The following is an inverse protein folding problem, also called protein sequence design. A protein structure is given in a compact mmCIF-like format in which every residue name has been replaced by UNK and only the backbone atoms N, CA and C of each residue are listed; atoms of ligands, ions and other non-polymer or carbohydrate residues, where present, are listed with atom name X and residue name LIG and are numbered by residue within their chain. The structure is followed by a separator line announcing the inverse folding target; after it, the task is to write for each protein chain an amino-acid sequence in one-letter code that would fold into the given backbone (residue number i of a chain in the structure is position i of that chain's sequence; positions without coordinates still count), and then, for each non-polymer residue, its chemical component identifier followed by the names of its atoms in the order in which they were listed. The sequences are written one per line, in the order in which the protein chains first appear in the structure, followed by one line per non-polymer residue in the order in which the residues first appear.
data_IF_230353525293
#
_entry.id   IF_230353525293
#
_cell.length_a   1.000
_cell.length_b   1.000
_cell.length_c   1.000
_cell.angle_alpha   90.00
_cell.angle_beta   90.00
_cell.angle_gamma   90.00
#
_symmetry.space_group_name_H-M   'P 1'
#
loop_
_entity.id
_entity.type
_entity.pdbx_description
1 polymer ?
#
# COMPACT_ATOMS: atom_id res chain seq x y z
N UNK A 1 -5.37 8.24 12.98
CA UNK A 1 -5.86 8.12 11.80
C UNK A 1 -6.37 6.88 11.38
N UNK A 2 -7.06 6.57 11.02
CA UNK A 2 -7.72 5.28 10.18
C UNK A 2 -8.02 5.68 8.47
N UNK A 3 -7.67 5.18 7.53
CA UNK A 3 -7.51 5.51 6.34
C UNK A 3 -8.61 4.25 5.45
N UNK A 4 -9.50 4.17 4.96
CA UNK A 4 -9.77 2.92 4.03
C UNK A 4 -10.16 4.02 2.53
N UNK A 5 -9.49 3.19 1.24
CA UNK A 5 -9.70 3.75 0.26
C UNK A 5 -9.16 2.41 -0.88
N UNK A 6 -10.24 2.94 -1.87
CA UNK A 6 -9.62 1.69 -3.08
C UNK A 6 -8.88 2.59 -3.80
N UNK A 7 -8.02 3.59 -3.96
CA UNK A 7 -6.73 4.09 -4.70
C UNK A 7 -5.59 4.05 -3.43
N UNK A 8 -5.34 2.56 -3.19
CA UNK A 8 -4.44 1.83 -2.89
C UNK A 8 -2.93 2.73 -2.40
N UNK A 9 -2.35 2.98 -3.73
CA UNK A 9 -0.97 3.28 -3.59
C UNK A 9 -1.15 4.77 -3.09
N UNK A 10 -2.01 5.96 -3.23
CA UNK A 10 -1.74 6.87 -3.23
C UNK A 10 -2.22 7.01 -0.75
N UNK A 11 -3.07 6.31 -0.58
CA UNK A 11 -3.24 5.89 0.29
C UNK A 11 -1.56 4.95 1.31
N UNK A 12 -0.98 4.26 0.61
CA UNK A 12 -0.09 3.74 1.11
C UNK A 12 1.28 4.47 1.22
N UNK A 13 1.19 5.67 0.64
CA UNK A 13 2.26 6.81 0.52
C UNK A 13 1.78 8.18 1.67
N UNK A 14 0.98 7.59 2.14
CA UNK A 14 0.61 8.87 3.34
C UNK A 14 0.50 7.95 4.38
N UNK A 15 0.37 6.70 4.90
CA UNK A 15 0.14 5.93 5.93
C UNK A 15 1.47 5.14 6.31
N UNK A 16 2.04 5.28 7.76
CA UNK A 16 2.83 4.47 8.43
C UNK A 16 2.35 2.98 8.43
N UNK A 17 1.55 2.60 8.37
CA UNK A 17 1.17 1.12 8.23
C UNK A 17 -0.24 0.83 7.38
N UNK A 18 -0.32 -0.32 6.86
CA UNK A 18 -1.16 -1.26 5.77
C UNK A 18 -1.34 -2.38 6.41
N UNK A 19 -2.63 -2.29 5.98
CA UNK A 19 -3.67 -3.46 5.81
C UNK A 19 -4.24 -4.01 4.99
N UNK A 20 -3.93 -4.98 3.99
CA UNK A 20 -5.06 -5.76 2.83
C UNK A 20 -5.30 -6.72 3.15
N UNK A 21 -6.93 -6.44 3.15
CA UNK A 21 -7.89 -7.42 2.87
C UNK A 21 -8.54 -7.61 2.39
N UNK A 22 -9.26 -8.62 2.08
CA UNK A 22 -9.74 -9.79 1.33
C UNK A 22 -10.67 -10.88 1.76
N UNK A 23 -11.78 -11.05 1.92
CA UNK A 23 -13.04 -11.77 2.07
C UNK A 23 -12.93 -12.04 3.70
N UNK A 24 -13.22 -10.93 4.37
CA UNK A 24 -12.84 -10.62 5.86
C UNK A 24 -11.51 -11.10 6.22
N UNK A 25 -10.91 -11.65 5.74
CA UNK A 25 -9.37 -11.73 6.39
C UNK A 25 -8.33 -10.85 5.63
N UNK A 26 -6.76 -10.52 6.64
CA UNK A 26 -5.59 -9.60 6.51
C UNK A 26 -4.93 -11.06 5.19
N UNK A 27 -4.47 -10.06 3.80
CA UNK A 27 -3.71 -10.79 2.84
C UNK A 27 -2.38 -10.74 3.98
N UNK A 28 -2.81 -9.00 3.60
CA UNK A 28 -0.93 -8.49 4.01
C UNK A 28 -0.99 -7.66 5.24
N UNK A 29 0.09 -7.42 6.26
CA UNK A 29 -0.23 -6.34 6.56
C UNK A 29 1.34 -6.08 7.44
N UNK A 30 1.55 -4.83 7.76
CA UNK A 30 2.90 -4.57 7.69
C UNK A 30 3.02 -3.24 7.81
N UNK A 31 4.15 -2.44 7.69
CA UNK A 31 4.90 -0.77 7.49
C UNK A 31 4.26 -0.49 5.93
N UNK A 32 4.03 0.61 5.50
CA UNK A 32 4.24 1.15 4.13
C UNK A 32 4.99 0.23 3.35
N UNK A 33 6.52 0.34 3.66
CA UNK A 33 7.25 -0.11 2.90
C UNK A 33 7.20 -1.57 3.04
N UNK A 34 7.08 -2.16 3.92
CA UNK A 34 6.65 -3.39 3.79
C UNK A 34 5.86 -4.14 2.57
N UNK A 35 4.53 -3.42 2.92
CA UNK A 35 3.85 -3.51 2.01
C UNK A 35 3.80 -3.63 0.75
N UNK A 36 4.27 -2.08 0.37
CA UNK A 36 4.88 -1.64 -0.98
C UNK A 36 5.74 -2.80 -1.97
N UNK A 37 6.16 -3.63 -1.22
CA UNK A 37 7.27 -4.62 -1.48
C UNK A 37 6.79 -6.52 -1.49
N UNK A 38 5.96 -6.03 -0.95
CA UNK A 38 4.94 -7.73 -0.61
C UNK A 38 4.70 -8.14 -2.13
N UNK A 39 5.12 -9.23 -2.76
CA UNK A 39 4.77 -9.72 -3.92
C UNK A 39 3.15 -9.82 -4.35
N UNK A 40 2.23 -10.28 -2.84
CA UNK A 40 0.60 -10.34 -2.98
C UNK A 40 0.01 -9.14 -3.15
N UNK A 41 0.74 -8.31 -2.21
CA UNK A 41 0.28 -6.62 -2.65
C UNK A 41 0.29 -6.13 -4.19
N UNK A 42 1.67 -6.66 -4.40
CA UNK A 42 2.13 -6.13 -6.16
C UNK A 42 1.12 -7.04 -6.46
N UNK A 43 1.34 -7.81 -6.67
CA UNK A 43 0.29 -8.54 -7.92
C UNK A 43 -0.91 -8.54 -7.90
N UNK A 44 -1.83 -8.47 -7.23
CA UNK A 44 -3.35 -7.90 -6.80
C UNK A 44 -4.07 -6.50 -6.36
N UNK A 45 -2.84 -6.12 -6.29
CA UNK A 45 -3.11 -4.80 -5.67
C UNK A 45 -2.59 -3.18 -6.15
N UNK A 46 -0.85 -3.41 -5.77
CA UNK A 46 -0.44 -2.45 -5.83
C UNK A 46 0.05 -2.17 -7.53
N UNK A 47 0.08 -3.31 -8.41
CA UNK A 47 0.89 -3.36 -9.79
C UNK A 47 2.34 -3.60 -9.62
N UNK A 48 3.29 -4.29 -11.29
CA UNK A 48 4.72 -4.43 -10.86
C UNK A 48 5.53 -3.22 -11.16
N UNK A 49 4.54 -1.92 -11.15
CA UNK A 49 5.57 -0.94 -11.41
C UNK A 49 5.34 -0.13 -10.31
N UNK A 50 4.72 -0.30 -8.87
CA UNK A 50 4.43 0.56 -8.24
C UNK A 50 6.00 0.75 -7.35
N UNK A 51 6.30 2.33 -7.22
CA UNK A 51 7.36 2.30 -6.29
C UNK A 51 6.88 3.50 -4.97
N UNK A 52 7.32 3.05 -4.12
CA UNK A 52 6.99 4.04 -3.29
C UNK A 52 7.58 5.52 -3.10
N UNK A 53 8.59 5.16 -3.33
CA UNK A 53 9.68 6.70 -2.82
C UNK A 53 9.55 7.55 -4.20
N UNK A 54 8.30 7.19 -5.18
CA UNK A 54 7.98 8.34 -6.37
C UNK A 54 7.35 9.50 -6.15
N UNK A 55 6.26 8.57 -4.77
CA UNK A 55 5.09 9.47 -5.08
C UNK A 55 5.12 10.26 -3.57
N UNK A 56 6.69 10.37 -3.05
CA UNK A 56 6.71 11.09 -2.09
C UNK A 56 7.71 13.29 -2.36
N UNK A 57 7.60 12.14 -4.20
CA UNK A 57 8.60 13.48 -4.72
C UNK A 57 7.22 14.68 -5.17
N UNK A 58 6.11 14.47 -5.21
CA UNK A 58 5.48 15.26 -5.55
C UNK A 58 4.52 16.01 -4.71
N UNK A 59 5.22 15.89 -3.60
CA UNK A 59 4.63 16.67 -2.01
C UNK A 59 5.84 17.86 -1.80
N UNK A 60 6.83 17.98 -2.79
CA UNK A 60 8.01 19.54 -2.57
C UNK A 60 7.24 20.48 -3.68
#
# INVERSE_FOLDING_TARGET
LLITDHNVRETLAIVDRAYIMSLGKILVSGSAQFVAKDETARKFYLGERFQLDQIEKVGQ
#
